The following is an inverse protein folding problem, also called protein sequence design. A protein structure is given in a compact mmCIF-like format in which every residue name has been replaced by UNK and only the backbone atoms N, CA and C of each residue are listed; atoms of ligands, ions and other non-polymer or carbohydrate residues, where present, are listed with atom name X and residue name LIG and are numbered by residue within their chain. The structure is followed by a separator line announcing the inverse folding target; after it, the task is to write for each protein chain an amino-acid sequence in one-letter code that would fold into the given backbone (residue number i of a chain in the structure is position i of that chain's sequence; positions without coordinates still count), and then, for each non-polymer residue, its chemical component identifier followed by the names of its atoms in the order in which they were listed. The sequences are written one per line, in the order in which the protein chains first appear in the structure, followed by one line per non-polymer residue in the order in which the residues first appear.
data_IF_176016243083
#
_entry.id   IF_176016243083
#
_cell.length_a   1.000
_cell.length_b   1.000
_cell.length_c   1.000
_cell.angle_alpha   90.00
_cell.angle_beta   90.00
_cell.angle_gamma   90.00
#
_symmetry.space_group_name_H-M   'P 1'
#
loop_
_entity.id
_entity.type
_entity.pdbx_description
1 polymer ?
#
# COMPACT_ATOMS: atom_id res chain seq x y z
N UNK A 1 9.77 -21.39 10.96
CA UNK A 1 8.97 -21.29 9.81
C UNK A 1 8.55 -19.89 9.45
N UNK A 2 9.52 -19.55 8.31
CA UNK A 2 8.54 -18.35 7.70
C UNK A 2 7.51 -18.16 7.48
N UNK A 3 6.59 -17.16 8.67
CA UNK A 3 4.88 -16.94 8.13
C UNK A 3 5.36 -16.21 6.50
N UNK A 4 4.96 -16.75 5.96
CA UNK A 4 4.59 -15.59 4.81
C UNK A 4 3.80 -14.47 4.69
N UNK A 5 4.14 -13.30 4.40
CA UNK A 5 3.75 -12.19 4.76
C UNK A 5 2.42 -12.16 3.80
N UNK A 6 1.52 -11.60 3.67
CA UNK A 6 0.71 -11.51 2.66
C UNK A 6 0.91 -11.21 1.26
N UNK A 7 1.66 -10.10 1.36
CA UNK A 7 2.42 -9.44 -0.15
C UNK A 7 3.45 -10.21 -0.43
N UNK A 8 4.10 -11.34 0.51
CA UNK A 8 5.43 -12.30 -0.14
C UNK A 8 5.16 -12.92 -1.29
N UNK A 9 3.76 -13.26 -2.08
CA UNK A 9 3.47 -13.72 -2.82
C UNK A 9 3.69 -12.83 -4.29
N UNK A 10 3.72 -11.71 -4.07
CA UNK A 10 3.54 -10.74 -5.66
C UNK A 10 5.22 -9.80 -5.59
N UNK A 11 5.89 -10.04 -6.38
CA UNK A 11 7.22 -9.46 -6.31
C UNK A 11 7.51 -7.88 -6.00
N UNK A 12 6.74 -7.43 -6.64
CA UNK A 12 6.56 -6.13 -6.90
C UNK A 12 5.35 -5.30 -5.59
N UNK A 13 5.02 -5.66 -5.12
CA UNK A 13 3.90 -5.76 -3.62
C UNK A 13 4.98 -5.62 -2.89
N UNK A 14 5.78 -6.92 -2.57
CA UNK A 14 7.22 -6.76 -1.59
C UNK A 14 7.98 -6.04 -1.66
N UNK A 15 8.03 -5.66 -2.76
CA UNK A 15 9.18 -4.24 -3.04
C UNK A 15 8.99 -3.51 -2.72
N UNK A 16 7.65 -2.50 -3.06
CA UNK A 16 6.48 -1.91 -2.23
C UNK A 16 6.92 -1.60 -1.02
N UNK A 17 6.63 -2.54 0.19
CA UNK A 17 6.35 -2.71 1.39
C UNK A 17 7.56 -2.86 1.89
N UNK A 18 8.83 -3.65 1.42
CA UNK A 18 10.04 -3.40 1.85
C UNK A 18 10.42 -1.88 2.17
N UNK A 19 10.48 -1.09 0.91
CA UNK A 19 11.12 0.63 0.79
C UNK A 19 10.11 1.16 1.58
N UNK A 20 8.57 1.26 1.84
CA UNK A 20 7.88 1.64 2.77
C UNK A 20 8.61 1.32 4.24
N UNK A 21 8.33 -0.18 4.56
CA UNK A 21 9.24 -0.72 6.05
C UNK A 21 10.85 0.00 6.37
N UNK A 22 11.37 0.09 5.40
CA UNK A 22 12.72 0.92 5.46
C UNK A 22 12.95 2.18 5.45
N UNK A 23 12.00 3.03 4.89
CA UNK A 23 12.34 4.70 4.79
C UNK A 23 12.15 5.08 6.06
N UNK A 24 12.38 6.14 6.58
CA UNK A 24 12.19 6.90 7.69
C UNK A 24 10.58 7.46 7.99
N UNK A 25 10.23 7.55 9.40
CA UNK A 25 8.83 8.06 9.41
C UNK A 25 8.22 9.31 8.65
N UNK A 26 9.11 10.41 8.49
CA UNK A 26 8.30 11.55 7.24
C UNK A 26 8.34 10.72 5.98
N UNK A 27 9.18 10.23 5.65
CA UNK A 27 9.22 9.79 4.20
C UNK A 27 8.28 8.36 4.12
N UNK A 28 7.85 7.89 4.55
CA UNK A 28 7.07 7.02 5.07
C UNK A 28 5.44 7.41 4.45
N UNK A 29 5.33 9.02 5.35
CA UNK A 29 3.57 9.41 5.50
C UNK A 29 3.66 9.61 3.83
N UNK A 30 4.88 10.62 3.33
CA UNK A 30 4.67 10.75 1.94
C UNK A 30 4.45 9.92 0.81
N UNK A 31 4.90 8.68 1.14
CA UNK A 31 4.82 7.56 -0.01
C UNK A 31 3.23 7.03 0.63
N UNK A 32 2.98 6.78 1.54
CA UNK A 32 1.38 6.37 1.73
C UNK A 32 0.49 7.01 1.19
N UNK A 33 0.84 8.71 1.51
CA UNK A 33 0.01 9.76 0.80
C UNK A 33 -0.36 9.65 -0.59
N UNK A 34 0.58 8.96 -1.24
CA UNK A 34 1.19 9.24 -2.61
C UNK A 34 0.49 8.01 -3.71
N UNK A 35 0.56 6.73 -2.69
CA UNK A 35 0.23 5.35 -2.80
C UNK A 35 -1.43 5.73 -2.92
N UNK A 36 -2.07 6.29 -1.96
CA UNK A 36 -3.54 6.42 -1.52
C UNK A 36 -3.94 7.57 -2.42
N UNK A 37 -3.00 8.40 -3.05
CA UNK A 37 -3.58 9.18 -4.27
C UNK A 37 -3.51 8.73 -5.33
N UNK A 38 -2.48 7.58 -6.16
CA UNK A 38 -2.63 7.08 -6.96
C UNK A 38 -3.17 5.99 -7.01
N UNK A 39 -3.99 5.71 -5.98
CA UNK A 39 -5.50 4.44 -6.21
C UNK A 39 -6.21 5.21 -6.41
N UNK A 40 -6.83 5.90 -5.58
CA UNK A 40 -7.71 7.08 -5.88
C UNK A 40 -8.24 7.34 -7.17
N UNK A 41 -6.95 8.09 -7.74
CA UNK A 41 -7.19 8.40 -9.36
C UNK A 41 -7.53 7.32 -9.88
N UNK A 42 -7.24 6.32 -9.77
CA UNK A 42 -7.13 5.32 -11.17
C UNK A 42 -8.48 4.35 -10.56
N UNK A 43 -9.16 4.43 -9.26
CA UNK A 43 -10.35 3.55 -9.03
C UNK A 43 -11.81 4.04 -9.41
N UNK A 44 -11.85 3.34 -10.56
CA UNK A 44 -13.71 4.31 -10.91
C UNK A 44 -15.01 4.44 -10.29
N UNK A 45 -14.92 3.21 -9.16
CA UNK A 45 -16.40 3.72 -8.10
C UNK A 45 -15.42 3.78 -6.39
N UNK A 46 -14.55 4.69 -6.48
CA UNK A 46 -14.04 4.95 -4.91
C UNK A 46 -14.90 4.73 -3.64
N UNK A 47 -16.45 5.47 -3.97
CA UNK A 47 -16.95 4.91 -2.89
C UNK A 47 -17.79 3.09 -1.88
N UNK A 48 -17.53 2.65 -3.27
CA UNK A 48 -17.26 1.35 -3.30
C UNK A 48 -16.13 0.65 -2.42
N UNK A 49 -15.34 1.15 -2.67
CA UNK A 49 -13.57 0.84 -2.86
C UNK A 49 -13.86 0.94 -1.24
N UNK A 50 -14.00 2.26 -0.92
CA UNK A 50 -13.77 2.71 0.29
C UNK A 50 -14.92 1.64 1.56
N UNK A 51 -15.78 1.20 1.34
CA UNK A 51 -16.95 0.31 1.60
C UNK A 51 -15.61 -0.96 2.30
N UNK A 52 -15.37 -1.62 0.89
CA UNK A 52 -15.06 -2.43 0.90
C UNK A 52 -13.40 -2.80 2.26
N UNK A 53 -12.95 -1.52 2.02
CA UNK A 53 -11.77 -1.22 2.76
C UNK A 53 -12.04 -1.26 4.38
N UNK A 54 -13.56 -0.66 4.95
CA UNK A 54 -13.62 -0.45 6.17
C UNK A 54 -14.16 -1.99 6.02
N UNK A 55 -15.07 -2.71 5.52
CA UNK A 55 -15.54 -3.63 5.89
C UNK A 55 -14.44 -4.82 6.24
N UNK A 56 -13.30 -4.46 5.57
CA UNK A 56 -12.49 -5.48 5.49
C UNK A 56 -10.88 -5.24 7.15
N UNK A 57 -11.26 -4.11 7.80
CA UNK A 57 -10.05 -3.94 8.57
C UNK A 57 -10.21 -5.04 9.87
N UNK A 58 -9.48 -5.85 10.19
CA UNK A 58 -9.40 -6.75 10.96
C UNK A 58 -9.17 -5.93 12.35
N UNK A 59 -9.98 -6.32 13.48
CA UNK A 59 -9.49 -5.71 14.73
C UNK A 59 -8.15 -6.16 15.38
N UNK A 60 -7.11 -6.49 14.40
CA UNK A 60 -6.34 -6.59 15.47
C UNK A 60 -5.26 -5.82 14.41
N UNK A 61 -4.98 -4.99 15.67
CA UNK A 61 -3.84 -3.86 14.52
C UNK A 61 -2.48 -4.50 14.90
N UNK A 62 -1.67 -5.37 14.40
CA UNK A 62 -0.28 -5.38 15.21
C UNK A 62 0.62 -6.16 14.20
N UNK A 63 0.36 -5.05 13.32
CA UNK A 63 1.60 -4.84 12.07
C UNK A 63 2.43 -3.84 12.08
N UNK A 64 3.57 -3.29 11.87
CA UNK A 64 4.55 -2.34 11.77
C UNK A 64 3.51 -0.78 11.55
N UNK A 65 3.03 -1.54 10.42
CA UNK A 65 1.85 -0.20 9.29
C UNK A 65 0.62 0.18 10.33
N UNK A 66 -0.06 -0.59 11.30
CA UNK A 66 -0.88 -0.35 11.80
C UNK A 66 -0.88 0.58 13.02
N UNK A 67 0.12 0.80 13.29
CA UNK A 67 0.27 2.20 14.26
C UNK A 67 -0.42 3.64 13.78
N UNK A 68 0.37 3.77 12.08
CA UNK A 68 -0.03 4.90 11.81
C UNK A 68 -1.44 4.72 10.73
N UNK A 69 -2.07 5.80 10.81
CA UNK A 69 -3.99 5.89 10.38
C UNK A 69 -3.63 5.67 8.62
N UNK A 70 -2.55 6.76 8.35
CA UNK A 70 -2.29 7.18 6.80
C UNK A 70 -1.80 5.64 6.31
N UNK A 71 -0.65 5.17 7.13
CA UNK A 71 0.21 3.96 6.53
C UNK A 71 -0.74 2.42 6.61
N UNK A 72 -1.51 2.58 7.64
CA UNK A 72 -2.48 1.60 7.65
C UNK A 72 -3.51 1.72 6.03
N UNK A 73 -4.34 2.99 5.81
CA UNK A 73 -5.10 3.15 5.11
C UNK A 73 -4.02 2.55 3.06
N UNK A 74 -3.44 3.16 3.73
CA UNK A 74 -2.44 3.17 1.86
C UNK A 74 -2.61 1.35 1.89
N UNK A 75 -1.89 0.62 3.03
CA UNK A 75 -1.36 -0.77 3.16
C UNK A 75 -2.73 -1.46 2.55
N UNK A 76 -3.74 -1.09 2.95
CA UNK A 76 -5.08 -2.12 3.40
C UNK A 76 -6.02 -1.60 1.92
N UNK A 77 -5.46 -0.30 1.08
CA UNK A 77 -5.93 0.09 -0.20
C UNK A 77 -4.96 -0.82 -1.04
N UNK A 78 -4.01 -1.31 -0.84
CA UNK A 78 -2.96 -1.79 -1.60
C UNK A 78 -3.54 -3.25 -1.58
N UNK A 79 -3.99 -3.93 -0.60
CA UNK A 79 -4.29 -5.05 -0.30
C UNK A 79 -5.76 -5.99 -1.06
N UNK A 80 -6.84 -4.66 -1.01
CA UNK A 80 -8.22 -4.81 -1.78
C UNK A 80 -8.15 -4.55 -2.99
N UNK A 81 -6.87 -3.88 -3.98
CA UNK A 81 -6.69 -3.83 -5.15
C UNK A 81 -7.37 -5.03 -6.25
N UNK A 82 -8.03 -5.03 -7.21
CA UNK A 82 -8.84 -5.27 -7.81
C UNK A 82 -7.10 -6.26 -8.69
N UNK A 83 -7.28 -7.15 -9.09
CA UNK A 83 -5.87 -8.57 -9.38
C UNK A 83 -5.65 -7.78 -11.00
N UNK A 84 -6.58 -6.96 -11.85
CA UNK A 84 -6.43 -6.60 -13.54
C UNK A 84 -5.95 -5.14 -13.60
N UNK A 85 -5.70 -4.34 -12.17
CA UNK A 85 -5.38 -2.78 -11.98
C UNK A 85 -4.21 -2.99 -11.63
N UNK A 86 -4.02 -4.09 -10.64
CA UNK A 86 -2.51 -4.51 -9.84
C UNK A 86 -0.95 -4.43 -10.58
N UNK A 87 -1.28 -4.75 -11.53
CA UNK A 87 -0.11 -4.88 -12.28
C UNK A 87 0.69 -3.29 -12.73
N UNK A 88 -0.28 -2.48 -13.49
CA UNK A 88 0.30 -1.23 -14.11
C UNK A 88 0.20 -0.22 -13.25
N UNK A 89 -0.89 -0.13 -11.68
CA UNK A 89 -0.65 0.21 -10.83
C UNK A 89 0.70 0.22 -9.68
N UNK A 90 0.98 -0.80 -9.58
CA UNK A 90 2.58 -1.40 -8.46
C UNK A 90 3.39 -0.43 -9.62
N UNK A 91 3.47 -1.01 -11.11
CA UNK A 91 4.76 -0.32 -11.46
C UNK A 91 4.87 1.28 -11.39
N UNK A 92 3.74 1.81 -11.53
CA UNK A 92 3.57 3.58 -11.42
C UNK A 92 4.23 3.70 -9.50
N UNK A 93 3.23 2.95 -8.87
CA UNK A 93 3.94 3.15 -6.96
C UNK A 93 5.11 3.21 -7.14
N UNK A 94 6.29 2.32 -7.84
CA UNK A 94 7.88 1.67 -7.71
C UNK A 94 8.69 2.97 -8.13
N UNK A 95 7.32 3.50 -9.44
CA UNK A 95 8.39 4.65 -10.25
C UNK A 95 8.50 5.75 -9.01
N UNK A 96 7.26 5.86 -8.55
CA UNK A 96 7.58 6.76 -7.68
C UNK A 96 8.04 6.95 -6.47
N UNK A 97 8.68 5.39 -5.65
CA UNK A 97 9.37 5.22 -4.84
C UNK A 97 10.51 5.17 -5.30
N UNK A 98 10.81 4.74 -6.41
CA UNK A 98 12.51 5.20 -7.02
C UNK A 98 12.81 6.01 -7.00
N UNK A 99 12.18 7.59 -6.72
CA UNK A 99 12.10 9.07 -7.13
C UNK A 99 12.99 9.47 -5.58
N UNK A 100 11.99 8.87 -4.80
CA UNK A 100 12.17 9.35 -3.33
C UNK A 100 13.45 8.90 -2.95
N UNK A 101 14.02 7.95 -3.39
CA UNK A 101 15.43 7.43 -3.09
C UNK A 101 16.14 8.09 -3.91
N UNK A 102 15.92 8.89 -4.99
CA UNK A 102 16.90 9.33 -6.19
C UNK A 102 17.43 10.96 -5.31
N UNK A 103 16.92 11.57 -4.62
CA UNK A 103 17.06 12.83 -3.88
C UNK A 103 17.93 12.86 -2.83
#
# INVERSE_FOLDING_TARGET
MQHKRWYDKNEALKQIMEILESSDPETQNDIANDIIQLIVNKQYDIDNFIQVINHEIPFNRNRWYDQDETMHSAVEMLKNIDETEKKELFKEILTTLLNFGAE
#
